data_IF_843127034097
#
_entry.id   IF_843127034097
#
_cell.length_a   1.000
_cell.length_b   1.000
_cell.length_c   1.000
_cell.angle_alpha   90.00
_cell.angle_beta   90.00
_cell.angle_gamma   90.00
#
_symmetry.space_group_name_H-M   'P 1'
#
loop_
_entity.id
_entity.type
_entity.pdbx_description
1 polymer ?
#
# COMPACT_ATOMS: atom_id res chain seq x y z
N UNK A 1 -20.57 -37.75 8.04
CA UNK A 1 -20.08 -36.10 7.17
C UNK A 1 -19.52 -35.26 8.09
N UNK A 2 -18.47 -35.41 7.55
CA UNK A 2 -17.13 -34.47 7.83
C UNK A 2 -17.05 -33.41 7.60
N UNK A 3 -17.53 -32.51 8.75
CA UNK A 3 -17.14 -30.77 8.44
C UNK A 3 -15.70 -30.53 8.47
N UNK A 4 -14.91 -30.82 6.55
CA UNK A 4 -13.45 -29.95 6.18
C UNK A 4 -13.73 -28.69 7.06
N UNK A 5 -13.78 -28.15 7.96
CA UNK A 5 -13.57 -26.44 8.21
C UNK A 5 -11.46 -26.66 7.89
N UNK A 6 -11.51 -26.18 6.83
CA UNK A 6 -9.93 -25.74 6.28
C UNK A 6 -9.54 -24.57 7.73
N UNK A 7 -8.37 -24.67 7.97
CA UNK A 7 -8.32 -24.05 9.11
C UNK A 7 -7.15 -22.49 8.42
N UNK A 8 -8.62 -21.63 8.25
CA UNK A 8 -8.69 -20.48 7.64
C UNK A 8 -7.67 -19.46 9.06
N UNK A 9 -6.94 -19.26 8.84
CA UNK A 9 -6.60 -18.17 10.30
C UNK A 9 -7.62 -17.07 10.38
N UNK A 10 -7.82 -17.10 11.45
CA UNK A 10 -8.65 -16.03 12.14
C UNK A 10 -7.75 -14.90 11.88
N UNK A 11 -7.83 -13.92 11.02
CA UNK A 11 -6.90 -12.51 10.76
C UNK A 11 -8.22 -11.77 11.41
N UNK A 12 -7.73 -11.64 12.92
CA UNK A 12 -8.78 -10.83 13.68
C UNK A 12 -8.99 -9.28 13.42
N UNK A 13 -9.52 -8.79 12.56
CA UNK A 13 -10.22 -8.20 12.39
C UNK A 13 -9.99 -6.85 13.27
N UNK A 14 -8.82 -6.49 13.54
CA UNK A 14 -8.59 -5.75 14.99
C UNK A 14 -9.69 -4.15 14.61
N UNK A 15 -9.94 -3.85 15.46
CA UNK A 15 -10.52 -2.20 15.50
C UNK A 15 -10.01 -1.33 15.43
N UNK A 16 -8.74 -0.73 14.40
CA UNK A 16 -7.96 -0.37 14.28
C UNK A 16 -7.35 0.75 13.33
N UNK A 17 -8.09 1.58 13.82
CA UNK A 17 -8.05 3.25 12.81
C UNK A 17 -7.12 2.98 12.09
N UNK A 18 -7.73 3.35 10.85
CA UNK A 18 -6.50 2.83 9.38
C UNK A 18 -4.98 4.62 9.70
N UNK A 19 -4.18 3.92 9.83
CA UNK A 19 -3.14 4.67 9.97
C UNK A 19 -2.57 5.97 8.15
N UNK A 20 -2.81 6.69 8.18
CA UNK A 20 -2.44 7.52 6.91
C UNK A 20 -0.96 8.01 6.73
N UNK A 21 -0.22 7.86 6.15
CA UNK A 21 1.05 8.09 5.61
C UNK A 21 1.47 9.18 4.79
N UNK A 22 2.03 10.40 5.48
CA UNK A 22 2.62 11.30 4.21
C UNK A 22 3.16 11.01 2.93
N UNK A 23 3.57 11.55 2.15
CA UNK A 23 4.74 11.50 1.05
C UNK A 23 5.72 11.03 1.36
N UNK A 24 6.55 11.71 2.87
CA UNK A 24 7.82 11.55 3.77
C UNK A 24 7.67 10.40 4.45
N UNK A 25 6.75 9.47 4.59
CA UNK A 25 6.99 8.61 5.41
C UNK A 25 6.44 7.38 4.11
N UNK A 26 6.00 7.73 3.16
CA UNK A 26 6.09 6.84 2.15
C UNK A 26 6.99 6.52 1.54
N UNK A 27 8.15 7.78 1.63
CA UNK A 27 9.26 7.73 0.44
C UNK A 27 10.69 7.37 1.57
N UNK A 28 10.28 7.49 2.95
CA UNK A 28 10.96 6.55 4.18
C UNK A 28 11.00 5.11 4.18
N UNK A 29 9.92 4.78 3.81
CA UNK A 29 9.51 2.89 3.67
C UNK A 29 9.62 2.64 2.47
N UNK A 30 9.38 2.80 1.42
CA UNK A 30 9.94 2.48 0.24
C UNK A 30 11.10 2.67 -0.31
N UNK A 31 12.03 3.89 0.57
CA UNK A 31 13.05 4.38 -0.54
C UNK A 31 12.83 4.82 -1.55
N UNK A 32 12.14 5.24 -2.10
CA UNK A 32 11.99 6.40 -3.34
C UNK A 32 11.59 7.91 -2.99
N UNK A 33 12.09 8.43 -4.29
CA UNK A 33 11.92 9.78 -4.14
C UNK A 33 10.53 10.26 -4.18
N UNK A 34 10.32 11.23 -3.88
CA UNK A 34 9.05 12.34 -3.62
C UNK A 34 8.19 12.56 -5.34
N UNK A 35 9.12 12.83 -6.18
CA UNK A 35 8.61 12.43 -7.80
C UNK A 35 8.42 11.12 -8.26
N UNK A 36 8.82 10.29 -8.00
CA UNK A 36 9.12 8.95 -8.10
C UNK A 36 7.77 8.04 -7.94
N UNK A 37 7.88 8.65 -6.79
CA UNK A 37 6.05 8.20 -5.91
C UNK A 37 4.98 8.78 -7.04
N UNK A 38 4.98 10.55 -7.26
CA UNK A 38 3.87 10.67 -7.81
C UNK A 38 3.75 10.79 -9.19
N UNK A 39 5.33 10.11 -10.36
CA UNK A 39 5.67 9.20 -11.37
C UNK A 39 4.31 8.06 -11.62
N UNK A 40 5.06 7.31 -10.03
CA UNK A 40 3.87 5.59 -10.31
C UNK A 40 2.70 6.07 -9.78
N UNK A 41 2.27 6.59 -9.25
CA UNK A 41 0.30 7.48 -9.18
C UNK A 41 -0.21 7.86 -10.47
N UNK A 42 0.84 8.71 -11.63
CA UNK A 42 0.32 9.25 -12.87
C UNK A 42 -0.11 8.42 -13.91
N UNK A 43 -1.09 8.04 -14.00
CA UNK A 43 -1.37 6.97 -15.44
C UNK A 43 -1.02 7.58 -16.62
N UNK A 44 -0.40 9.10 -16.75
CA UNK A 44 0.15 9.13 -17.85
C UNK A 44 1.88 9.45 -17.83
N UNK A 45 2.29 8.28 -16.70
CA UNK A 45 3.69 8.58 -16.97
C UNK A 45 4.21 7.18 -17.30
N UNK A 46 5.30 7.01 -17.79
CA UNK A 46 6.25 5.87 -18.08
C UNK A 46 6.53 4.93 -17.27
N UNK A 47 6.36 5.45 -16.12
CA UNK A 47 6.60 4.76 -14.87
C UNK A 47 5.30 4.27 -14.33
N UNK A 48 4.04 4.23 -14.44
CA UNK A 48 2.94 3.83 -13.70
C UNK A 48 2.50 3.17 -13.55
N UNK A 49 2.56 2.40 -12.08
CA UNK A 49 2.10 1.11 -11.31
C UNK A 49 0.95 1.28 -11.11
N UNK A 50 -0.12 0.20 -11.59
CA UNK A 50 -1.46 0.67 -11.40
C UNK A 50 -1.21 -0.18 -9.88
N UNK A 51 -0.06 -1.35 -9.16
CA UNK A 51 -0.49 -2.12 -8.21
C UNK A 51 -0.13 -0.80 -7.08
N UNK A 52 0.52 0.06 -7.32
CA UNK A 52 0.76 1.42 -6.44
C UNK A 52 -0.29 1.76 -5.63
N UNK A 53 -0.14 1.98 -4.01
CA UNK A 53 -1.23 2.69 -3.32
C UNK A 53 -1.89 4.42 -4.34
N UNK A 54 -3.31 4.41 -3.89
CA UNK A 54 -3.78 5.24 -3.98
C UNK A 54 -3.61 6.36 -3.47
N UNK A 55 -3.53 7.21 -3.65
CA UNK A 55 -2.72 8.86 -2.70
C UNK A 55 -4.79 8.93 -2.44
N UNK A 56 -4.85 9.32 -1.15
CA UNK A 56 -5.76 9.86 -0.62
C UNK A 56 -5.81 11.46 -0.39
N UNK A 57 -7.06 12.16 -0.71
CA UNK A 57 -6.90 13.64 -0.38
C UNK A 57 -7.51 13.90 0.71
N UNK A 58 -7.15 14.43 2.07
CA UNK A 58 -7.36 14.65 2.98
C UNK A 58 -7.83 16.28 3.26
N UNK A 59 -7.00 17.25 1.95
CA UNK A 59 -7.45 18.52 2.47
C UNK A 59 -7.14 18.91 0.92
N UNK A 60 -7.15 20.27 0.51
CA UNK A 60 -6.98 20.99 -0.28
C UNK A 60 -5.53 20.86 -0.88
N UNK A 61 -4.48 20.74 0.23
CA UNK A 61 -3.33 20.51 -0.19
C UNK A 61 -2.10 19.18 0.24
N UNK A 62 -3.04 18.66 1.58
CA UNK A 62 -2.22 17.50 2.13
C UNK A 62 -3.39 16.15 1.44
N UNK A 63 -1.51 15.51 0.92
CA UNK A 63 -2.00 14.31 0.19
C UNK A 63 -1.60 13.32 1.15
N UNK A 64 -2.04 12.31 0.99
CA UNK A 64 -1.91 10.59 2.33
C UNK A 64 -1.72 9.38 1.63
N UNK A 65 -1.73 8.25 1.65
CA UNK A 65 -1.48 7.17 1.61
C UNK A 65 -2.20 6.24 3.14
N UNK A 66 -2.34 5.30 2.12
CA UNK A 66 -3.52 4.42 3.44
C UNK A 66 -1.92 3.19 3.98
N UNK A 67 -1.62 3.48 5.26
CA UNK A 67 -0.42 2.70 5.74
C UNK A 67 -0.45 0.75 5.58
N UNK A 68 -1.69 0.46 5.26
CA UNK A 68 -2.01 -0.75 5.27
C UNK A 68 -2.14 -1.28 3.50
N UNK A 69 -2.27 -0.34 2.77
CA UNK A 69 -1.88 -0.62 1.57
C UNK A 69 -0.39 -0.40 1.03
N UNK A 70 0.09 0.52 1.65
CA UNK A 70 1.98 0.54 1.49
C UNK A 70 2.60 -0.64 1.85
N UNK A 71 1.65 -1.02 2.91
CA UNK A 71 2.48 -2.57 3.62
C UNK A 71 2.24 -3.32 2.91
N UNK A 72 1.06 -3.17 2.31
CA UNK A 72 0.75 -4.89 1.08
C UNK A 72 1.69 -4.53 0.18
N UNK A 73 1.62 -3.59 -0.67
CA UNK A 73 2.55 -3.21 -2.00
C UNK A 73 3.90 -3.64 -1.42
N UNK A 74 4.52 -3.36 -0.07
CA UNK A 74 5.61 -3.62 -0.12
C UNK A 74 5.98 -5.42 0.01
N UNK A 75 5.27 -5.83 0.90
CA UNK A 75 4.95 -7.46 0.48
C UNK A 75 5.16 -7.90 -1.14
N UNK A 76 4.04 -7.49 -1.62
CA UNK A 76 3.95 -7.88 -3.49
C UNK A 76 5.33 -7.88 -4.15
N UNK A 77 5.82 -6.76 -3.47
CA UNK A 77 7.69 -6.47 -4.10
C UNK A 77 8.31 -7.30 -3.71
N UNK A 78 8.44 -7.69 -2.32
CA UNK A 78 9.33 -8.66 -1.73
C UNK A 78 8.83 -10.14 -2.29
N UNK A 79 7.07 -10.36 -2.17
CA UNK A 79 7.10 -11.64 -2.95
C UNK A 79 7.36 -12.19 -4.64
N UNK A 80 7.30 -11.16 -5.12
CA UNK A 80 7.65 -10.89 -6.76
C UNK A 80 9.15 -11.06 -6.77
N UNK A 81 10.35 -11.25 -5.47
CA UNK A 81 11.53 -11.53 -5.79
C UNK A 81 11.62 -12.90 -5.69
N UNK A 82 10.75 -13.72 -5.37
CA UNK A 82 10.91 -14.97 -4.92
C UNK A 82 10.59 -15.74 -6.35
N UNK A 83 9.90 -15.19 -7.16
CA UNK A 83 8.91 -15.98 -8.57
C UNK A 83 9.97 -15.65 -9.49
#
# INVERSE_FOLDING_TARGET
MENSNAAQPIIEQCNHIPQLLSIKDVGSYTGLSRSTIYEMVNENSDRYDPTFPKKVQLTQVRVVWVASEIAEWINTKIADRFC
#
